data_IF_162043851467
#
_entry.id   IF_162043851467
#
_cell.length_a   1.000
_cell.length_b   1.000
_cell.length_c   1.000
_cell.angle_alpha   90.00
_cell.angle_beta   90.00
_cell.angle_gamma   90.00
#
_symmetry.space_group_name_H-M   'P 1'
#
loop_
_entity.id
_entity.type
_entity.pdbx_description
1 polymer ?
#
# COMPACT_ATOMS: atom_id res chain seq x y z
N UNK A 1 -2.63 -14.01 12.90
CA UNK A 1 -2.53 -13.35 11.44
C UNK A 1 -1.46 -13.66 10.27
N UNK A 2 -1.37 -14.32 9.00
CA UNK A 2 -0.38 -13.65 8.91
C UNK A 2 0.18 -12.18 7.67
N UNK A 3 0.68 -11.82 8.80
CA UNK A 3 1.19 -10.40 8.27
C UNK A 3 2.45 -10.06 7.39
N UNK A 4 2.55 -10.33 6.16
CA UNK A 4 3.59 -9.81 5.48
C UNK A 4 4.54 -8.45 6.10
N UNK A 5 5.69 -8.52 6.23
CA UNK A 5 6.79 -7.52 7.30
C UNK A 5 7.41 -7.66 5.68
N UNK A 6 7.03 -6.27 5.79
CA UNK A 6 8.91 -6.14 4.50
C UNK A 6 9.89 -6.07 5.40
N UNK A 7 11.11 -6.23 4.48
CA UNK A 7 12.66 -5.86 5.18
C UNK A 7 13.11 -4.65 5.21
N UNK A 8 12.59 -3.76 4.70
CA UNK A 8 12.96 -2.10 4.18
C UNK A 8 11.66 -1.76 4.00
N UNK A 9 11.99 -0.61 4.19
CA UNK A 9 10.64 0.37 4.08
C UNK A 9 10.97 1.72 3.04
N UNK A 10 10.20 2.02 2.71
CA UNK A 10 10.70 3.50 1.33
C UNK A 10 9.47 4.27 1.70
N UNK A 11 10.39 5.75 1.98
CA UNK A 11 9.24 6.83 1.52
C UNK A 11 9.03 7.22 0.16
N UNK A 12 8.07 7.89 0.07
CA UNK A 12 7.62 8.49 -0.96
C UNK A 12 7.54 10.02 -1.07
N UNK A 13 8.60 10.54 -1.45
CA UNK A 13 8.55 12.19 -1.19
C UNK A 13 8.00 12.73 -2.40
N UNK A 14 7.68 12.01 -3.66
CA UNK A 14 6.85 12.64 -4.41
C UNK A 14 4.85 12.83 -4.48
N UNK A 15 4.44 13.96 -4.03
CA UNK A 15 2.83 14.13 -3.92
C UNK A 15 2.08 13.38 -5.04
N UNK A 16 2.35 13.59 -6.37
CA UNK A 16 2.01 12.98 -7.42
C UNK A 16 2.06 11.15 -7.20
N UNK A 17 2.85 10.57 -6.62
CA UNK A 17 3.35 9.21 -6.50
C UNK A 17 2.77 8.64 -5.16
N UNK A 18 2.55 9.18 -4.60
CA UNK A 18 2.01 9.24 -3.05
C UNK A 18 0.51 8.90 -3.54
N UNK A 19 -0.39 10.18 -3.90
CA UNK A 19 -1.95 10.06 -4.33
C UNK A 19 -2.10 9.02 -5.65
N UNK A 20 -1.17 8.88 -5.99
CA UNK A 20 -1.59 7.67 -7.00
C UNK A 20 -1.23 6.31 -6.37
N UNK A 21 -0.59 6.41 -5.22
CA UNK A 21 -0.56 5.16 -4.63
C UNK A 21 -1.32 4.91 -3.43
N UNK A 22 -1.79 5.78 -3.24
CA UNK A 22 -3.22 5.69 -2.03
C UNK A 22 -4.52 5.82 -2.85
N UNK A 23 -4.83 6.06 -4.30
CA UNK A 23 -5.80 5.37 -4.87
C UNK A 23 -5.79 4.22 -4.98
N UNK A 24 -4.68 3.58 -5.92
CA UNK A 24 -4.49 1.91 -5.73
C UNK A 24 -4.85 1.30 -4.59
N UNK A 25 -4.36 1.55 -3.38
CA UNK A 25 -4.48 0.98 -2.08
C UNK A 25 -6.22 1.15 -2.05
N UNK A 26 -6.70 2.05 -1.96
CA UNK A 26 -7.71 2.50 -1.44
C UNK A 26 -8.93 1.72 -3.03
N UNK A 27 -8.83 1.45 -4.33
CA UNK A 27 -9.51 0.69 -5.34
C UNK A 27 -9.29 -1.04 -4.67
N UNK A 28 -7.84 -1.27 -3.99
CA UNK A 28 -7.31 -3.02 -3.64
C UNK A 28 -8.47 -3.03 -2.80
N UNK A 29 -8.88 -2.06 -1.80
CA UNK A 29 -9.27 -2.06 -0.27
C UNK A 29 -11.01 -2.65 -0.17
N UNK A 30 -11.42 -1.74 -1.88
CA UNK A 30 -12.73 -1.63 -2.01
C UNK A 30 -12.86 -3.10 -3.00
N UNK A 31 -12.12 -3.94 -3.32
CA UNK A 31 -12.76 -5.07 -4.07
C UNK A 31 -12.35 -6.36 -3.00
N UNK A 32 -13.83 -7.00 -2.97
CA UNK A 32 -14.31 -8.06 -2.32
C UNK A 32 -13.64 -9.55 -2.35
N UNK A 33 -12.74 -9.21 -3.87
CA UNK A 33 -12.15 -10.77 -3.85
C UNK A 33 -10.62 -10.04 -3.44
N UNK A 34 -10.15 -8.81 -2.71
CA UNK A 34 -8.89 -8.93 -2.25
C UNK A 34 -9.13 -8.89 -0.48
N UNK A 35 -8.26 -10.17 -0.09
CA UNK A 35 -8.20 -10.57 1.50
C UNK A 35 -7.28 -9.56 1.87
N UNK A 36 -6.08 -9.05 1.53
CA UNK A 36 -5.25 -8.59 2.16
C UNK A 36 -3.85 -7.53 1.33
N UNK A 37 -4.03 -6.25 1.97
CA UNK A 37 -2.79 -5.69 1.14
C UNK A 37 -1.89 -5.24 1.79
N UNK A 38 -0.15 -5.33 0.98
CA UNK A 38 0.95 -5.39 2.17
C UNK A 38 1.35 -4.30 1.25
N UNK A 39 2.12 -3.06 1.56
CA UNK A 39 3.18 -2.12 0.70
C UNK A 39 4.20 -2.45 2.09
N UNK A 40 5.42 -1.36 1.19
CA UNK A 40 6.84 -1.59 2.25
C UNK A 40 6.81 0.31 2.17
N UNK A 41 5.88 0.81 1.82
CA UNK A 41 5.60 2.50 1.83
C UNK A 41 5.75 2.88 3.14
N UNK A 42 6.45 3.71 3.89
CA UNK A 42 6.48 4.30 5.26
C UNK A 42 5.79 5.67 4.85
N UNK A 43 4.45 5.57 5.67
CA UNK A 43 3.79 6.62 6.27
C UNK A 43 4.41 7.83 7.28
#
# INVERSE_FOLDING_TARGET
>A
EVTMIPQNYVDLTDETAVKNLQKTLDLLDDDDDVQAVYHNWNE
#
